data_IF_034583353228
#
_entry.id   IF_034583353228
#
_cell.length_a   1.000
_cell.length_b   1.000
_cell.length_c   1.000
_cell.angle_alpha   90.00
_cell.angle_beta   90.00
_cell.angle_gamma   90.00
#
_symmetry.space_group_name_H-M   'P 1'
#
loop_
_entity.id
_entity.type
_entity.pdbx_description
1 polymer ?
#
# COMPACT_ATOMS: atom_id res chain seq x y z
N UNK A 1 -28.54 9.31 -10.91
CA UNK A 1 -29.02 9.10 -9.02
C UNK A 1 -27.89 10.12 -8.44
N UNK A 2 -28.38 10.52 -7.42
CA UNK A 2 -27.96 11.33 -6.33
C UNK A 2 -26.39 10.49 -5.85
N UNK A 3 -25.38 11.37 -5.72
CA UNK A 3 -24.34 10.83 -5.23
C UNK A 3 -24.16 10.61 -3.78
N UNK A 4 -23.58 9.76 -3.16
CA UNK A 4 -23.67 9.34 -1.31
C UNK A 4 -22.70 11.01 -1.28
N UNK A 5 -22.24 11.87 -1.67
CA UNK A 5 -21.22 12.93 -1.12
C UNK A 5 -21.87 14.32 -1.15
N UNK A 6 -23.62 14.38 -2.19
CA UNK A 6 -24.64 15.05 -2.74
C UNK A 6 -25.16 14.98 -1.72
N UNK A 7 -25.75 13.67 -1.21
CA UNK A 7 -26.49 14.06 0.05
C UNK A 7 -25.70 13.85 1.91
N UNK A 8 -24.07 13.79 1.81
CA UNK A 8 -23.35 14.00 2.60
C UNK A 8 -23.91 15.74 2.52
N UNK A 9 -23.30 16.09 1.69
CA UNK A 9 -23.13 18.07 1.96
C UNK A 9 -24.39 18.43 1.76
N UNK A 10 -25.29 17.86 1.72
CA UNK A 10 -27.03 18.63 1.94
C UNK A 10 -27.58 17.94 3.44
N UNK A 11 -26.92 17.42 4.10
CA UNK A 11 -27.18 16.14 5.35
C UNK A 11 -26.84 17.65 6.03
N UNK A 12 -25.22 17.96 6.10
CA UNK A 12 -24.37 19.26 6.41
C UNK A 12 -25.03 20.67 6.68
N UNK A 13 -25.90 20.79 5.60
CA UNK A 13 -26.72 21.58 5.53
C UNK A 13 -27.81 21.49 6.52
N UNK A 14 -28.16 21.07 7.38
CA UNK A 14 -29.23 20.68 7.94
C UNK A 14 -30.71 20.01 7.30
N UNK A 15 -30.37 19.56 5.74
CA UNK A 15 -31.60 18.55 5.19
C UNK A 15 -31.78 16.82 5.77
N UNK A 16 -32.97 17.52 6.53
CA UNK A 16 -33.62 16.09 7.09
C UNK A 16 -33.88 14.96 6.31
N UNK A 17 -34.18 14.94 5.38
CA UNK A 17 -34.62 14.47 3.98
C UNK A 17 -33.29 13.55 3.81
N UNK A 18 -32.65 14.36 3.00
CA UNK A 18 -30.94 14.15 2.86
C UNK A 18 -30.33 13.02 3.97
N UNK A 19 -30.12 13.48 5.29
CA UNK A 19 -29.98 12.44 6.47
C UNK A 19 -30.66 11.20 5.89
N UNK A 20 -31.93 11.49 5.93
CA UNK A 20 -32.85 10.05 6.34
C UNK A 20 -32.45 9.03 4.87
N UNK A 21 -32.30 9.95 3.54
CA UNK A 21 -31.29 8.78 2.78
C UNK A 21 -30.10 8.36 3.00
N UNK A 22 -29.28 9.04 3.87
CA UNK A 22 -27.87 8.23 4.40
C UNK A 22 -28.33 7.45 4.82
N UNK A 23 -28.96 7.73 6.28
CA UNK A 23 -29.48 6.29 7.22
C UNK A 23 -29.88 5.17 6.38
N UNK A 24 -30.75 5.27 5.35
CA UNK A 24 -31.42 4.13 4.21
C UNK A 24 -30.16 3.22 3.68
N UNK A 25 -29.25 4.53 3.15
CA UNK A 25 -27.98 3.83 2.17
C UNK A 25 -27.12 3.34 3.60
N UNK A 26 -27.07 3.35 4.44
CA UNK A 26 -25.76 2.99 5.34
C UNK A 26 -25.98 1.91 6.47
N UNK A 27 -27.39 2.29 6.70
CA UNK A 27 -28.04 0.99 7.73
C UNK A 27 -27.52 -0.34 7.96
N UNK A 28 -27.51 -1.03 6.73
CA UNK A 28 -26.47 -2.25 6.55
C UNK A 28 -25.22 -2.55 6.88
N UNK A 29 -24.84 -1.47 6.82
CA UNK A 29 -22.99 -1.04 7.06
C UNK A 29 -23.25 -0.86 8.55
N UNK A 30 -23.77 0.01 8.97
CA UNK A 30 -23.84 0.21 10.28
C UNK A 30 -24.44 -1.00 11.74
N UNK A 31 -24.59 -1.56 11.00
CA UNK A 31 -25.87 -2.98 11.74
C UNK A 31 -24.53 -3.85 11.97
N UNK A 32 -24.09 -4.25 10.72
CA UNK A 32 -23.08 -5.33 10.37
C UNK A 32 -21.74 -4.59 11.27
N UNK A 33 -21.34 -3.64 11.17
CA UNK A 33 -20.17 -3.53 12.41
C UNK A 33 -20.68 -3.41 13.73
N UNK A 34 -21.92 -3.44 14.22
CA UNK A 34 -22.38 -3.43 15.84
C UNK A 34 -22.03 -4.74 16.06
N UNK A 35 -23.17 -5.22 15.08
CA UNK A 35 -23.39 -7.04 15.52
C UNK A 35 -22.16 -7.57 15.43
N UNK A 36 -21.25 -7.13 14.54
CA UNK A 36 -19.69 -8.11 15.13
C UNK A 36 -19.05 -7.62 16.62
N UNK A 37 -19.28 -6.58 16.79
CA UNK A 37 -18.72 -6.03 18.19
C UNK A 37 -19.99 -6.59 19.10
N UNK A 38 -21.21 -6.62 19.51
CA UNK A 38 -21.91 -7.08 20.12
C UNK A 38 -22.10 -8.67 20.30
N UNK A 39 -22.14 -9.09 18.89
CA UNK A 39 -22.85 -10.43 18.92
C UNK A 39 -24.05 -11.10 19.21
N UNK A 40 -24.98 -9.95 19.33
CA UNK A 40 -26.52 -9.84 20.10
C UNK A 40 -26.91 -8.90 18.73
N UNK A 41 -28.25 -9.49 18.44
CA UNK A 41 -29.29 -8.77 17.46
C UNK A 41 -29.78 -7.49 17.72
N UNK A 42 -30.12 -7.95 19.06
CA UNK A 42 -30.95 -6.69 19.52
C UNK A 42 -30.11 -5.57 19.96
N UNK A 43 -28.94 -5.85 20.97
CA UNK A 43 -27.88 -5.04 20.95
C UNK A 43 -27.49 -4.13 19.44
N UNK A 44 -26.78 -4.80 18.62
CA UNK A 44 -26.73 -4.43 17.63
C UNK A 44 -27.73 -3.11 17.04
N UNK A 45 -29.15 -3.46 17.03
CA UNK A 45 -30.18 -2.96 16.53
C UNK A 45 -29.83 -1.47 17.02
N UNK A 46 -30.19 -1.60 18.73
CA UNK A 46 -29.83 -0.44 19.44
C UNK A 46 -28.50 0.45 19.43
N UNK A 47 -27.54 -0.30 19.08
CA UNK A 47 -26.33 0.51 18.66
C UNK A 47 -26.52 1.07 17.39
N UNK A 48 -27.29 0.29 16.39
CA UNK A 48 -27.61 1.03 14.77
C UNK A 48 -27.97 2.50 14.80
N UNK A 49 -29.30 2.23 16.17
CA UNK A 49 -29.81 3.65 16.24
C UNK A 49 -29.09 4.83 16.90
N UNK A 50 -28.33 4.32 17.93
CA UNK A 50 -27.63 5.30 19.02
C UNK A 50 -26.48 5.98 17.95
N UNK A 51 -25.29 5.41 16.90
CA UNK A 51 -24.80 5.41 16.07
C UNK A 51 -25.33 6.69 15.06
N UNK A 52 -26.51 6.82 14.69
CA UNK A 52 -27.47 7.46 13.75
C UNK A 52 -27.63 8.62 15.04
N UNK A 53 -28.24 8.76 16.00
CA UNK A 53 -27.83 9.82 16.63
C UNK A 53 -27.05 10.93 16.99
N UNK A 54 -25.82 9.98 17.15
CA UNK A 54 -24.91 10.60 17.66
C UNK A 54 -23.91 11.34 16.05
N UNK A 55 -24.15 10.42 15.25
CA UNK A 55 -23.69 11.39 13.67
C UNK A 55 -24.67 12.59 13.60
N UNK A 56 -26.06 12.53 13.57
CA UNK A 56 -26.97 13.78 13.21
C UNK A 56 -26.71 14.69 14.10
N UNK A 57 -26.33 14.36 15.10
CA UNK A 57 -25.56 15.64 16.01
C UNK A 57 -24.50 16.83 15.60
N UNK A 58 -23.85 15.65 14.94
CA UNK A 58 -22.37 15.94 14.75
C UNK A 58 -21.75 16.09 13.21
N UNK A 59 -22.79 15.53 12.34
CA UNK A 59 -22.67 15.69 10.71
C UNK A 59 -21.89 17.30 10.02
N UNK A 60 -22.52 18.21 11.17
CA UNK A 60 -21.97 19.70 10.39
C UNK A 60 -20.46 19.64 11.06
N UNK A 61 -20.06 18.94 11.94
CA UNK A 61 -18.83 19.23 12.09
C UNK A 61 -17.49 18.39 11.25
N UNK A 62 -18.11 17.14 10.15
CA UNK A 62 -17.40 16.47 9.15
C UNK A 62 -16.72 17.95 8.58
N UNK A 63 -15.28 17.69 7.91
CA UNK A 63 -14.75 18.32 7.33
C UNK A 63 -14.86 18.44 5.95
N UNK A 64 -15.17 16.83 5.19
CA UNK A 64 -14.90 16.55 4.20
C UNK A 64 -15.87 15.81 3.57
N UNK A 65 -17.24 15.91 2.74
CA UNK A 65 -17.90 14.62 2.38
C UNK A 65 -17.29 13.59 2.39
N UNK A 66 -16.59 13.05 1.79
CA UNK A 66 -15.79 11.78 0.83
C UNK A 66 -15.54 10.96 2.59
N UNK A 67 -15.52 11.65 3.72
CA UNK A 67 -14.77 10.63 4.93
C UNK A 67 -16.43 10.59 5.67
N UNK A 68 -17.23 10.50 5.12
CA UNK A 68 -18.36 10.32 5.70
C UNK A 68 -18.25 8.96 6.32
N UNK A 69 -18.26 7.67 5.17
CA UNK A 69 -18.31 6.65 5.92
C UNK A 69 -17.55 5.88 6.74
N UNK A 70 -16.08 6.52 6.77
CA UNK A 70 -14.97 6.29 7.73
C UNK A 70 -15.42 6.69 9.11
N UNK A 71 -16.16 8.23 9.15
CA UNK A 71 -16.18 8.84 10.24
C UNK A 71 -17.34 8.30 11.18
N UNK A 72 -18.72 7.64 10.23
CA UNK A 72 -20.04 7.22 10.46
C UNK A 72 -19.36 5.96 10.72
N UNK A 73 -18.33 5.00 10.44
CA UNK A 73 -17.96 3.46 11.16
C UNK A 73 -17.39 4.22 12.65
N UNK A 74 -16.72 4.78 12.50
CA UNK A 74 -15.97 5.56 14.09
C UNK A 74 -16.91 5.49 15.33
N UNK A 75 -17.86 6.15 14.86
CA UNK A 75 -19.31 6.11 15.46
C UNK A 75 -19.81 4.93 16.11
N UNK A 76 -20.23 4.28 14.96
CA UNK A 76 -20.71 2.80 15.10
C UNK A 76 -19.99 2.26 16.10
N UNK A 77 -18.53 1.45 15.83
CA UNK A 77 -17.71 0.92 16.89
C UNK A 77 -17.50 1.46 18.09
N UNK A 78 -17.63 2.81 18.51
CA UNK A 78 -17.41 3.48 19.60
C UNK A 78 -19.07 2.55 20.10
N UNK A 79 -19.82 3.38 20.20
CA UNK A 79 -21.10 2.99 20.41
C UNK A 79 -21.51 1.68 20.91
N UNK A 80 -21.04 0.55 19.37
CA UNK A 80 -21.21 -0.89 20.57
C UNK A 80 -20.32 -0.90 21.55
N UNK A 81 -19.38 -0.94 21.56
CA UNK A 81 -18.06 -0.96 22.69
C UNK A 81 -18.60 -0.58 23.37
N UNK A 82 -19.11 0.63 23.92
CA UNK A 82 -19.54 1.48 24.98
C UNK A 82 -20.74 0.50 25.29
N UNK A 83 -21.31 0.23 24.83
CA UNK A 83 -22.41 -0.59 24.71
C UNK A 83 -22.19 -2.17 25.27
N UNK A 84 -21.38 -2.39 24.96
CA UNK A 84 -20.76 -3.63 25.54
C UNK A 84 -19.97 -3.85 26.86
N UNK A 85 -19.21 -2.49 27.45
CA UNK A 85 -18.73 -2.39 28.57
C UNK A 85 -19.80 -2.05 29.42
N UNK A 86 -20.64 -1.57 29.32
CA UNK A 86 -22.10 -1.21 30.31
C UNK A 86 -22.81 -2.21 30.66
N UNK A 87 -22.47 -3.53 29.86
CA UNK A 87 -23.44 -4.69 30.72
C UNK A 87 -22.14 -5.48 31.23
N UNK A 88 -21.32 -5.47 31.01
CA UNK A 88 -20.22 -5.95 32.25
C UNK A 88 -20.04 -5.25 33.53
N UNK A 89 -20.37 -4.19 34.08
CA UNK A 89 -20.42 -3.46 34.97
C UNK A 89 -22.00 -2.55 35.09
N UNK A 90 -22.86 -3.52 35.53
CA UNK A 90 -23.76 -3.12 36.55
C UNK A 90 -23.45 -1.88 37.33
N UNK A 91 -24.20 -1.14 37.24
CA UNK A 91 -24.40 0.18 38.02
C UNK A 91 -22.76 0.84 38.24
N UNK A 92 -23.77 1.81 37.19
CA UNK A 92 -23.05 3.84 37.73
C UNK A 92 -23.80 4.62 36.34
N UNK A 93 -24.12 5.58 36.62
CA UNK A 93 -24.52 7.06 36.30
C UNK A 93 -24.08 7.42 35.25
N UNK A 94 -24.75 7.78 33.78
CA UNK A 94 -24.90 8.80 32.90
C UNK A 94 -24.14 10.28 33.77
N UNK A 95 -22.76 10.43 32.79
CA UNK A 95 -22.85 11.91 33.09
C UNK A 95 -22.05 12.16 31.73
N UNK A 96 -22.43 13.53 30.90
CA UNK A 96 -22.35 14.06 29.98
C UNK A 96 -20.48 15.23 29.77
N UNK A 97 -20.19 14.06 29.05
CA UNK A 97 -18.53 14.62 28.64
C UNK A 97 -17.71 13.79 28.61
N UNK A 98 -17.76 12.65 27.56
CA UNK A 98 -16.77 11.65 27.71
C UNK A 98 -16.15 11.73 25.98
N UNK A 99 -14.95 12.02 26.03
CA UNK A 99 -13.91 12.24 24.96
C UNK A 99 -13.94 10.80 24.28
N UNK A 100 -14.29 10.81 22.94
CA UNK A 100 -14.11 10.08 21.95
C UNK A 100 -12.46 9.44 21.84
N UNK A 101 -12.43 8.10 21.86
CA UNK A 101 -11.15 7.72 21.47
C UNK A 101 -10.57 8.01 20.59
N UNK A 102 -9.72 8.38 20.01
CA UNK A 102 -9.83 8.31 18.80
C UNK A 102 -8.89 6.95 18.33
N UNK A 103 -8.82 6.67 16.71
CA UNK A 103 -8.48 5.20 15.83
C UNK A 103 -7.27 4.32 16.69
N UNK A 104 -6.71 5.30 16.65
CA UNK A 104 -5.10 5.52 17.51
C UNK A 104 -5.25 4.66 19.26
N UNK A 105 -6.53 5.01 19.46
CA UNK A 105 -6.49 4.19 21.10
C UNK A 105 -7.44 3.05 21.24
N UNK A 106 -7.64 2.65 19.60
CA UNK A 106 -8.11 1.42 19.43
C UNK A 106 -7.57 0.55 18.96
N UNK A 107 -6.36 0.82 18.17
CA UNK A 107 -5.31 0.25 17.50
C UNK A 107 -3.56 0.25 18.80
N UNK A 108 -4.16 1.38 19.72
CA UNK A 108 -3.20 1.01 20.98
C UNK A 108 -3.92 -0.12 21.95
N UNK A 109 -5.08 -0.75 22.01
CA UNK A 109 -5.68 -1.59 22.90
C UNK A 109 -5.42 -3.07 22.20
N UNK A 110 -5.18 -2.89 20.86
CA UNK A 110 -4.70 -4.52 20.55
C UNK A 110 -3.19 -4.84 21.33
N UNK A 111 -3.48 -6.11 21.44
CA UNK A 111 -1.81 -6.38 22.32
C UNK A 111 -0.87 -6.62 20.90
N UNK A 112 0.24 -5.91 21.34
CA UNK A 112 1.35 -6.31 20.08
C UNK A 112 1.44 -8.18 19.54
N UNK A 113 0.87 -9.17 20.50
CA UNK A 113 0.67 -10.20 19.57
C UNK A 113 -0.43 -10.37 18.74
N UNK A 114 -1.49 -9.95 18.59
CA UNK A 114 -2.54 -9.39 17.87
C UNK A 114 -2.45 -8.78 16.59
N UNK A 115 -1.74 -8.05 16.86
CA UNK A 115 -0.90 -7.19 15.91
C UNK A 115 -0.16 -8.08 14.89
N UNK A 116 0.73 -8.51 15.61
CA UNK A 116 1.66 -9.30 15.15
C UNK A 116 0.85 -10.64 14.10
N UNK A 117 -0.02 -11.27 15.03
CA UNK A 117 -0.68 -12.32 14.45
C UNK A 117 -1.49 -12.01 13.21
N UNK A 118 -2.13 -11.13 13.04
CA UNK A 118 -3.29 -10.31 11.75
C UNK A 118 -1.69 -9.95 10.86
N UNK A 119 -1.12 -9.54 11.41
CA UNK A 119 0.11 -9.37 10.01
C UNK A 119 0.86 -10.75 9.68
N UNK A 120 1.09 -11.65 10.40
CA UNK A 120 1.59 -13.10 9.52
C UNK A 120 0.03 -13.44 9.13
N UNK A 121 -0.88 -13.22 9.50
CA UNK A 121 -1.97 -13.84 8.58
C UNK A 121 -2.34 -13.48 7.31
N UNK A 122 -1.94 -12.24 7.11
CA UNK A 122 -1.61 -11.27 6.03
C UNK A 122 -0.61 -11.86 5.05
N UNK A 123 0.33 -12.02 5.10
CA UNK A 123 1.48 -12.75 4.52
C UNK A 123 0.89 -13.79 3.87
N UNK A 124 -0.14 -14.92 4.03
CA UNK A 124 -0.56 -16.24 3.60
C UNK A 124 -1.23 -16.01 2.48
N UNK A 125 -1.85 -14.32 2.19
CA UNK A 125 -2.63 -13.99 1.21
C UNK A 125 -1.40 -13.74 -0.08
N UNK A 126 -1.88 -14.35 -1.38
CA UNK A 126 -1.94 -13.66 -2.82
C UNK A 126 -1.92 -12.22 -2.69
N UNK A 127 -1.19 -11.70 -3.51
CA UNK A 127 -1.02 -10.41 -4.38
C UNK A 127 -2.47 -10.08 -4.61
N UNK A 128 -3.43 -10.55 -5.36
CA UNK A 128 -4.75 -10.50 -5.45
C UNK A 128 -5.63 -10.51 -4.59
N UNK A 129 -5.82 -11.19 -3.61
CA UNK A 129 -6.36 -11.14 -2.15
C UNK A 129 -6.01 -9.96 -1.44
N UNK A 130 -4.44 -9.68 -1.12
CA UNK A 130 -3.81 -8.70 -0.60
C UNK A 130 -4.54 -7.35 -1.25
N UNK A 131 -4.47 -6.73 -2.54
CA UNK A 131 -5.12 -6.45 -3.31
C UNK A 131 -6.63 -5.74 -3.04
N UNK A 132 -7.08 -6.80 -2.91
CA UNK A 132 -9.00 -6.73 -2.38
C UNK A 132 -8.90 -6.62 -1.06
N UNK A 133 -7.87 -6.79 -0.09
CA UNK A 133 -8.09 -6.21 1.51
C UNK A 133 -7.57 -4.92 1.78
N UNK A 134 -6.45 -4.43 0.45
CA UNK A 134 -6.43 -2.52 1.13
C UNK A 134 -7.19 -1.73 0.11
N UNK A 135 -7.88 -2.33 -0.99
CA UNK A 135 -8.55 -1.55 -1.55
C UNK A 135 -10.25 -1.10 -0.70
N UNK A 136 -10.08 -2.43 -0.28
CA UNK A 136 -11.49 -2.65 0.58
C UNK A 136 -11.67 -2.42 2.17
N UNK A 137 -10.44 -2.19 2.68
CA UNK A 137 -10.13 -1.87 4.16
C UNK A 137 -9.78 -0.60 4.55
N UNK A 138 -8.61 -0.20 3.73
CA UNK A 138 -7.64 0.93 3.71
C UNK A 138 -8.71 1.91 2.97
N UNK A 139 -8.69 1.59 1.49
CA UNK A 139 -8.97 2.45 0.65
C UNK A 139 -10.63 2.81 0.56
N UNK A 140 -11.30 1.50 1.25
CA UNK A 140 -13.05 1.97 1.58
C UNK A 140 -14.09 1.51 0.52
N UNK A 141 -13.40 0.56 -0.32
CA UNK A 141 -14.15 0.59 -1.59
C UNK A 141 -15.62 -0.26 -1.07
N UNK A 142 -16.76 0.12 -2.09
CA UNK A 142 -17.76 -1.10 -1.74
C UNK A 142 -17.39 -1.91 -2.40
N UNK A 143 -18.51 -2.83 -2.45
CA UNK A 143 -18.19 -4.15 -2.97
C UNK A 143 -18.81 -4.12 -4.54
N UNK A 144 -19.55 -3.08 -4.76
CA UNK A 144 -20.19 -3.14 -6.24
C UNK A 144 -18.82 -2.76 -6.68
N UNK A 145 -18.07 -1.57 -6.03
CA UNK A 145 -17.02 -1.22 -7.06
C UNK A 145 -15.72 -2.03 -7.33
N UNK A 146 -15.24 -3.37 -5.94
CA UNK A 146 -14.60 -3.96 -6.05
C UNK A 146 -15.40 -5.23 -7.14
N UNK A 147 -16.36 -4.99 -7.72
CA UNK A 147 -16.87 -6.16 -8.45
C UNK A 147 -16.88 -5.63 -10.14
N UNK A 148 -16.59 -4.29 -9.77
CA UNK A 148 -17.00 -3.80 -11.36
C UNK A 148 -15.44 -3.67 -11.75
N UNK A 149 -14.53 -3.03 -11.10
CA UNK A 149 -12.34 -3.41 -11.03
C UNK A 149 -12.63 -4.62 -11.34
N UNK A 150 -12.92 -5.80 -10.86
CA UNK A 150 -12.47 -7.40 -11.05
C UNK A 150 -13.37 -8.02 -11.94
N UNK A 151 -14.29 -7.41 -13.13
CA UNK A 151 -14.30 -7.76 -14.04
C UNK A 151 -15.74 -8.96 -13.43
N UNK A 152 -16.06 -9.10 -12.32
CA UNK A 152 -17.33 -10.24 -11.27
C UNK A 152 -18.40 -9.47 -11.07
N UNK A 153 -19.64 -9.94 -10.87
CA UNK A 153 -20.62 -10.03 -10.23
C UNK A 153 -19.86 -10.05 -8.65
N UNK A 154 -21.53 -8.87 -7.73
CA UNK A 154 -21.24 -8.69 -6.85
C UNK A 154 -21.61 -10.04 -5.44
N UNK A 155 -22.12 -10.76 -5.93
CA UNK A 155 -22.25 -11.81 -5.26
C UNK A 155 -20.71 -12.93 -5.12
N UNK A 156 -20.48 -12.83 -6.55
CA UNK A 156 -18.75 -13.40 -6.66
C UNK A 156 -17.84 -12.42 -5.99
N UNK A 157 -17.49 -11.44 -5.72
CA UNK A 157 -17.41 -10.62 -5.18
C UNK A 157 -17.12 -10.89 -3.72
N UNK A 158 -18.62 -11.21 -3.20
CA UNK A 158 -18.69 -11.54 -1.71
C UNK A 158 -18.21 -12.81 -1.18
N UNK A 159 -18.29 -13.04 -1.88
CA UNK A 159 -17.96 -15.37 -2.35
C UNK A 159 -16.10 -15.30 -1.50
N UNK A 160 -15.74 -14.39 -2.55
CA UNK A 160 -14.14 -13.50 -2.48
C UNK A 160 -13.89 -13.33 -1.30
N UNK A 161 -14.59 -12.31 -1.19
CA UNK A 161 -13.66 -11.88 0.38
C UNK A 161 -14.52 -12.60 1.57
N UNK A 162 -15.27 -13.51 1.10
CA UNK A 162 -15.62 -14.61 2.24
C UNK A 162 -14.61 -15.36 2.71
N UNK A 163 -14.19 -16.02 1.61
CA UNK A 163 -12.98 -16.94 1.34
C UNK A 163 -11.52 -16.56 2.15
N UNK A 164 -11.47 -14.94 1.54
CA UNK A 164 -10.29 -14.19 2.42
C UNK A 164 -10.32 -14.26 3.52
N UNK A 165 -11.36 -13.60 4.41
CA UNK A 165 -11.87 -14.08 5.93
C UNK A 165 -11.88 -15.27 6.59
N UNK A 166 -11.88 -16.38 5.71
CA UNK A 166 -12.02 -17.39 5.93
C UNK A 166 -10.95 -17.89 6.19
N UNK A 167 -9.55 -17.41 5.56
CA UNK A 167 -8.36 -18.44 5.27
C UNK A 167 -7.48 -17.35 5.97
N UNK A 168 -7.58 -16.17 6.29
CA UNK A 168 -7.13 -15.56 7.68
C UNK A 168 -7.81 -15.83 9.07
N UNK A 169 -9.06 -16.34 9.24
CA UNK A 169 -9.59 -16.87 10.26
C UNK A 169 -8.92 -18.39 10.84
N UNK A 170 -8.78 -19.06 9.73
CA UNK A 170 -8.32 -20.27 10.27
C UNK A 170 -6.61 -20.17 10.38
N UNK A 171 -6.16 -19.54 9.98
CA UNK A 171 -4.52 -19.08 9.97
C UNK A 171 -4.32 -18.92 11.39
N UNK A 172 -5.08 -17.95 11.64
CA UNK A 172 -5.37 -17.47 13.30
C UNK A 172 -5.67 -18.07 14.18
N UNK A 173 -7.12 -19.17 13.99
CA UNK A 173 -7.10 -20.24 14.94
C UNK A 173 -6.26 -21.28 14.35
N UNK A 174 -5.31 -21.71 13.99
CA UNK A 174 -4.46 -22.76 13.81
C UNK A 174 -2.76 -21.99 14.33
N UNK A 175 -2.62 -20.94 14.58
CA UNK A 175 -2.00 -20.32 15.10
C UNK A 175 -1.91 -20.58 16.86
N UNK A 176 -3.43 -19.91 17.01
CA UNK A 176 -3.69 -20.12 18.82
C UNK A 176 -3.55 -21.84 18.95
N UNK A 177 -3.88 -22.92 18.26
CA UNK A 177 -3.39 -23.89 18.42
C UNK A 177 -2.11 -24.99 18.58
N UNK A 178 -1.00 -23.92 17.94
CA UNK A 178 0.51 -24.49 17.25
C UNK A 178 1.17 -24.06 17.99
N UNK A 179 0.80 -24.27 19.91
CA UNK A 179 2.11 -23.48 20.76
C UNK A 179 3.00 -24.84 20.86
N UNK A 180 2.61 -26.13 19.64
CA UNK A 180 3.69 -27.37 20.13
C UNK A 180 4.11 -27.66 18.78
N UNK A 181 5.08 -27.04 18.20
CA UNK A 181 5.80 -27.88 17.07
C UNK A 181 6.62 -27.18 15.69
N UNK A 182 7.55 -27.06 15.78
CA UNK A 182 9.24 -26.75 14.69
C UNK A 182 8.71 -26.70 13.66
N UNK A 183 8.55 -25.37 13.06
CA UNK A 183 8.77 -25.11 11.57
C UNK A 183 8.29 -23.38 11.58
N UNK A 184 9.68 -22.83 11.11
CA UNK A 184 9.60 -21.44 10.89
C UNK A 184 8.31 -20.97 10.20
N UNK A 185 7.49 -20.37 11.56
CA UNK A 185 5.94 -19.81 11.00
C UNK A 185 6.52 -18.33 10.31
N UNK A 186 5.76 -17.57 10.13
CA UNK A 186 5.33 -16.20 9.89
C UNK A 186 5.41 -15.35 11.40
N UNK A 187 4.93 -15.84 12.70
CA UNK A 187 5.35 -15.77 13.64
C UNK A 187 6.90 -15.23 14.61
N UNK A 188 7.53 -16.44 14.29
CA UNK A 188 9.63 -15.68 14.08
C UNK A 188 10.42 -14.59 13.78
N UNK A 189 8.77 -14.00 13.03
CA UNK A 189 9.63 -12.21 12.55
C UNK A 189 9.71 -11.43 13.81
N UNK A 190 10.42 -10.46 13.32
CA UNK A 190 11.05 -9.31 14.15
C UNK A 190 9.72 -8.22 14.41
N UNK A 191 8.94 -8.04 15.76
CA UNK A 191 8.55 -7.36 15.37
C UNK A 191 8.30 -6.11 14.37
N UNK A 192 8.99 -5.58 14.42
CA UNK A 192 9.24 -4.43 13.48
C UNK A 192 9.40 -4.81 12.11
N UNK A 193 9.95 -6.04 11.79
CA UNK A 193 10.02 -6.42 10.49
C UNK A 193 8.11 -6.58 10.22
N UNK A 194 7.64 -7.02 11.14
CA UNK A 194 5.83 -7.48 10.94
C UNK A 194 4.95 -6.28 10.76
N UNK A 195 5.51 -5.18 11.40
CA UNK A 195 4.73 -3.41 11.06
C UNK A 195 4.96 -3.41 9.89
N UNK A 196 6.37 -3.52 9.43
CA UNK A 196 6.66 -2.86 8.07
C UNK A 196 6.06 -3.63 7.12
N UNK A 197 6.02 -4.54 7.21
CA UNK A 197 4.96 -5.49 6.11
C UNK A 197 3.38 -4.77 6.36
N UNK A 198 2.89 -4.83 7.43
CA UNK A 198 1.40 -4.45 7.43
C UNK A 198 1.35 -3.40 6.92
N UNK A 199 1.63 -2.45 6.92
CA UNK A 199 1.43 -1.24 5.57
C UNK A 199 0.50 -1.37 4.73
N UNK A 200 -0.16 -0.83 4.46
CA UNK A 200 -0.78 -0.69 3.35
C UNK A 200 -0.02 -0.40 1.71
N UNK A 201 -0.21 -1.21 0.83
CA UNK A 201 0.28 -1.15 -0.69
C UNK A 201 -0.43 0.29 -1.19
N UNK A 202 0.12 1.74 -1.23
CA UNK A 202 -0.71 2.47 -1.24
C UNK A 202 -0.22 3.13 -3.27
N UNK A 203 -0.05 1.83 -3.96
CA UNK A 203 -0.01 1.67 -5.53
C UNK A 203 -1.36 0.94 -5.89
N UNK A 204 -2.23 0.52 -4.83
CA UNK A 204 -3.39 -0.24 -5.17
C UNK A 204 -4.57 0.76 -4.57
N UNK A 205 -4.29 1.73 -3.76
CA UNK A 205 -5.11 2.75 -3.34
C UNK A 205 -5.07 4.30 -4.60
N UNK A 206 -6.02 3.99 -5.50
CA UNK A 206 -6.28 5.36 -6.38
C UNK A 206 -6.68 6.37 -5.79
N UNK A 207 -7.12 6.74 -4.90
CA UNK A 207 -7.50 7.55 -4.32
C UNK A 207 -6.23 8.57 -3.74
N UNK A 208 -5.36 7.64 -3.23
CA UNK A 208 -3.56 7.77 -2.55
C UNK A 208 -2.77 8.51 -3.96
N UNK A 209 -2.29 9.93 -3.30
CA UNK A 209 -1.06 10.77 -4.46
C UNK A 209 -0.13 9.33 -4.59
N UNK A 210 0.68 8.52 -4.15
CA UNK A 210 0.88 7.46 -4.56
C UNK A 210 0.15 6.58 -6.06
N UNK A 211 -0.75 6.02 -5.28
CA UNK A 211 -1.93 5.07 -6.01
C UNK A 211 -1.94 5.95 -7.77
N UNK A 212 -1.95 7.26 -7.44
CA UNK A 212 -2.01 8.01 -8.36
C UNK A 212 -1.02 8.38 -9.76
N UNK A 213 0.20 8.85 -8.89
CA UNK A 213 1.68 8.67 -9.92
C UNK A 213 1.80 7.10 -10.62
N UNK A 214 1.47 6.51 -9.45
CA UNK A 214 1.19 4.49 -10.14
C UNK A 214 0.72 5.12 -11.59
N UNK A 215 -1.03 5.05 -11.58
CA UNK A 215 -1.56 4.62 -12.82
C UNK A 215 -1.12 5.68 -14.02
N UNK A 216 -0.43 6.90 -13.59
CA UNK A 216 -0.24 7.51 -14.97
C UNK A 216 1.28 6.84 -15.28
N UNK A 217 2.18 6.32 -14.22
CA UNK A 217 3.38 5.58 -14.63
C UNK A 217 3.06 4.16 -15.80
N UNK A 218 1.85 3.46 -15.26
CA UNK A 218 1.35 1.97 -15.83
C UNK A 218 1.05 2.67 -17.47
N UNK A 219 0.42 3.76 -17.53
CA UNK A 219 0.02 4.30 -18.80
C UNK A 219 1.23 4.75 -19.92
N UNK A 220 2.05 5.22 -19.32
CA UNK A 220 3.11 5.29 -20.22
C UNK A 220 4.29 4.25 -20.43
N UNK A 221 3.49 3.27 -19.66
CA UNK A 221 4.41 1.74 -19.76
C UNK A 221 3.93 0.80 -19.99
N UNK A 222 2.41 0.91 -20.67
CA UNK A 222 1.31 0.14 -20.83
C UNK A 222 2.07 -1.41 -21.83
N UNK A 223 3.37 -1.24 -22.50
CA UNK A 223 3.67 -2.26 -23.19
C UNK A 223 4.37 -3.02 -22.56
N UNK A 224 4.89 -2.50 -20.74
CA UNK A 224 5.63 -3.57 -20.43
C UNK A 224 4.68 -4.49 -19.51
N UNK A 225 5.26 -5.90 -19.25
CA UNK A 225 4.50 -6.80 -18.47
C UNK A 225 4.44 -6.52 -17.23
N UNK A 226 3.57 -6.22 -16.55
CA UNK A 226 3.32 -6.52 -15.10
C UNK A 226 3.88 -7.46 -14.59
N UNK A 227 5.04 -7.55 -12.87
CA UNK A 227 5.87 -8.43 -13.03
C UNK A 227 5.55 -8.22 -11.34
N UNK A 228 5.57 -9.23 -10.50
CA UNK A 228 5.61 -9.44 -9.37
C UNK A 228 7.26 -10.25 -8.58
N UNK A 229 7.69 -9.62 -7.66
CA UNK A 229 8.80 -9.90 -7.19
C UNK A 229 8.76 -9.80 -5.34
N UNK A 230 9.60 -10.91 -4.67
CA UNK A 230 9.27 -11.22 -3.23
C UNK A 230 9.99 -9.73 -2.48
N UNK A 231 9.38 -10.03 -1.36
CA UNK A 231 9.39 -8.90 -0.39
C UNK A 231 11.01 -9.36 0.47
N UNK A 232 10.65 -10.64 0.50
CA UNK A 232 12.12 -11.17 1.56
C UNK A 232 13.13 -11.67 0.35
N UNK A 233 14.23 -11.29 0.54
CA UNK A 233 15.70 -11.51 -0.35
C UNK A 233 16.43 -12.65 0.60
N UNK A 234 17.04 -13.83 -0.20
CA UNK A 234 18.28 -14.41 0.47
C UNK A 234 19.48 -13.51 0.48
N UNK A 235 20.12 -13.31 1.46
CA UNK A 235 20.86 -11.74 1.38
C UNK A 235 22.42 -12.81 1.22
N UNK A 236 22.35 -13.72 1.62
CA UNK A 236 23.49 -14.40 2.07
C UNK A 236 23.84 -15.38 0.61
N UNK A 237 22.68 -15.47 -0.41
CA UNK A 237 22.60 -15.91 -1.64
C UNK A 237 23.00 -14.83 -2.86
N UNK A 238 22.17 -13.71 -2.55
CA UNK A 238 22.64 -12.46 -2.92
C UNK A 238 24.08 -12.12 -2.86
N UNK A 239 24.81 -11.62 -1.44
CA UNK A 239 26.20 -11.50 -1.49
C UNK A 239 27.34 -12.45 -2.27
N UNK A 240 26.81 -13.77 -2.24
CA UNK A 240 28.02 -15.20 -2.69
C UNK A 240 27.43 -15.03 -4.32
N UNK A 241 26.83 -14.43 -5.02
CA UNK A 241 26.96 -14.27 -6.66
C UNK A 241 26.79 -12.94 -7.54
N UNK A 242 26.36 -12.68 -8.58
CA UNK A 242 26.74 -11.68 -9.37
C UNK A 242 25.84 -10.71 -8.84
N UNK A 243 25.06 -11.19 -7.89
CA UNK A 243 23.48 -9.97 -7.97
C UNK A 243 24.32 -9.07 -6.88
N UNK A 244 25.66 -9.36 -6.12
CA UNK A 244 26.00 -8.74 -5.03
C UNK A 244 26.26 -6.93 -5.70
N UNK A 245 26.79 -7.26 -7.03
CA UNK A 245 26.89 -5.45 -8.36
C UNK A 245 25.95 -5.18 -7.76
N UNK A 246 24.40 -5.32 -7.18
CA UNK A 246 22.81 -4.70 -7.22
C UNK A 246 23.27 -4.43 -5.91
N UNK A 247 24.17 -4.77 -4.63
CA UNK A 247 24.14 -3.88 -3.09
C UNK A 247 24.96 -3.31 -3.09
N UNK A 248 23.86 -1.60 -3.23
CA UNK A 248 24.58 -0.47 -2.94
C UNK A 248 24.44 0.66 -2.20
N UNK A 249 23.21 -0.57 -0.49
CA UNK A 249 23.37 0.04 0.12
C UNK A 249 23.99 -0.66 1.85
N UNK A 250 23.78 0.61 2.35
CA UNK A 250 24.99 0.35 3.60
C UNK A 250 24.40 -0.78 4.54
N UNK A 251 25.23 -2.21 4.67
CA UNK A 251 24.08 -3.08 5.45
C UNK A 251 23.51 -2.50 6.88
N UNK A 252 24.06 -1.54 7.51
CA UNK A 252 22.88 -0.75 8.74
C UNK A 252 21.47 -0.31 7.72
N UNK A 253 21.74 0.01 7.45
CA UNK A 253 20.71 0.61 6.41
C UNK A 253 19.40 -0.63 6.04
N UNK A 254 19.92 -2.02 5.84
CA UNK A 254 18.76 -3.09 5.62
C UNK A 254 18.32 -3.09 6.88
N UNK A 255 16.50 -3.92 6.53
CA UNK A 255 15.92 -4.38 7.47
C UNK A 255 16.06 -6.00 7.27
N UNK A 256 16.88 -6.96 8.60
CA UNK A 256 17.47 -7.96 8.77
C UNK A 256 15.88 -9.00 9.32
N UNK A 257 15.82 -9.72 8.41
CA UNK A 257 14.71 -10.56 8.77
C UNK A 257 15.30 -11.57 10.13
N UNK A 258 16.13 -12.08 9.55
CA UNK A 258 17.14 -13.14 10.04
C UNK A 258 18.67 -13.45 9.74
N UNK A 259 19.43 -13.78 10.36
CA UNK A 259 21.13 -14.57 9.73
C UNK A 259 21.36 -14.43 7.98
N UNK A 260 19.73 -15.16 7.60
CA UNK A 260 20.03 -15.18 6.58
C UNK A 260 19.22 -14.02 4.73
N UNK A 261 18.29 -13.84 5.29
CA UNK A 261 16.98 -12.65 4.77
C UNK A 261 17.65 -11.28 5.38
N UNK A 262 17.11 -10.74 4.46
CA UNK A 262 16.81 -8.99 4.65
C UNK A 262 15.24 -8.86 3.83
N UNK A 263 14.41 -7.86 4.17
CA UNK A 263 13.56 -7.15 3.03
C UNK A 263 13.77 -6.48 2.47
N UNK A 264 13.18 -6.49 1.13
CA UNK A 264 14.08 -5.92 -0.24
C UNK A 264 13.88 -4.44 -0.05
N UNK A 265 14.88 -3.90 -0.33
CA UNK A 265 15.36 -2.46 -0.41
C UNK A 265 15.44 -1.59 -1.79
N UNK A 266 15.36 -2.41 -2.89
CA UNK A 266 14.88 -1.94 -3.99
C UNK A 266 14.18 -3.26 -4.76
N UNK A 267 13.84 -2.94 -6.03
CA UNK A 267 13.40 -4.05 -7.12
C UNK A 267 14.49 -4.70 -7.80
N UNK A 268 15.53 -3.79 -8.54
CA UNK A 268 16.52 -4.60 -8.78
C UNK A 268 17.05 -5.78 -7.92
N UNK A 269 17.73 -5.71 -6.89
CA UNK A 269 18.00 -7.20 -6.14
C UNK A 269 16.83 -7.97 -6.48
N UNK A 270 15.56 -8.07 -5.70
CA UNK A 270 14.93 -9.32 -6.10
C UNK A 270 14.68 -9.52 -8.05
N UNK A 271 14.77 -8.80 -8.94
CA UNK A 271 14.96 -8.99 -10.20
C UNK A 271 15.38 -9.94 -10.06
N UNK A 272 16.86 -9.28 -9.93
CA UNK A 272 18.16 -10.31 -10.68
C UNK A 272 18.70 -11.64 -10.14
N UNK A 273 17.64 -11.75 -8.99
CA UNK A 273 17.59 -13.13 -7.85
C UNK A 273 16.85 -13.89 -8.37
N UNK A 274 15.36 -13.62 -9.21
CA UNK A 274 14.34 -14.29 -9.44
C UNK A 274 13.88 -14.10 -10.98
N UNK A 275 14.32 -13.33 -11.75
CA UNK A 275 14.51 -13.62 -13.61
C UNK A 275 14.92 -13.93 -14.25
N UNK A 276 14.73 -14.72 -15.19
CA UNK A 276 15.84 -14.86 -16.42
C UNK A 276 15.27 -14.90 -17.38
N UNK A 277 16.56 -14.77 -18.64
CA UNK A 277 16.36 -14.55 -20.29
C UNK A 277 15.66 -15.94 -20.56
N UNK A 278 14.48 -16.08 -21.20
CA UNK A 278 14.28 -17.53 -21.44
C UNK A 278 14.14 -17.25 -23.28
N UNK A 279 14.63 -16.64 -23.88
CA UNK A 279 14.56 -16.49 -25.40
C UNK A 279 13.59 -15.16 -25.84
N UNK A 280 12.75 -14.67 -25.33
CA UNK A 280 12.08 -13.77 -25.71
C UNK A 280 12.44 -12.46 -24.47
N UNK A 281 12.10 -10.92 -25.20
CA UNK A 281 12.63 -9.78 -24.61
C UNK A 281 11.53 -10.15 -23.63
N UNK A 282 12.33 -9.57 -22.26
CA UNK A 282 11.80 -8.90 -21.13
C UNK A 282 11.26 -7.58 -20.81
N UNK A 283 10.34 -6.89 -21.28
CA UNK A 283 9.70 -5.73 -20.63
C UNK A 283 9.23 -5.94 -19.55
N UNK A 284 9.79 -5.47 -18.20
CA UNK A 284 8.92 -6.09 -17.05
C UNK A 284 8.52 -4.73 -16.33
N UNK A 285 7.36 -4.22 -15.95
CA UNK A 285 6.66 -3.21 -15.08
C UNK A 285 6.56 -3.94 -13.58
N UNK A 286 7.23 -3.20 -12.50
CA UNK A 286 7.45 -4.03 -11.47
C UNK A 286 7.04 -2.90 -10.53
N UNK A 287 6.04 -3.26 -9.29
CA UNK A 287 5.70 -1.85 -8.50
C UNK A 287 6.02 -2.68 -6.76
N UNK A 288 6.19 -1.61 -5.72
CA UNK A 288 5.51 -2.13 -4.49
C UNK A 288 6.32 -1.54 -3.10
N UNK A 289 6.02 -2.17 -2.08
CA UNK A 289 6.81 -1.48 -0.87
C UNK A 289 8.18 -2.13 -0.88
N UNK A 290 9.17 -1.01 -0.67
CA UNK A 290 10.82 -1.15 -0.61
C UNK A 290 10.62 -0.67 0.94
N UNK A 291 11.99 -1.40 1.62
CA UNK A 291 12.34 -1.00 3.27
C UNK A 291 13.72 -0.83 3.02
N UNK A 292 14.00 0.63 3.99
CA UNK A 292 15.69 0.99 3.98
C UNK A 292 14.99 1.71 5.37
N UNK A 293 16.41 0.93 6.53
CA UNK A 293 16.54 1.51 8.07
C UNK A 293 17.38 2.88 7.78
N UNK A 294 16.82 3.84 8.21
CA UNK A 294 17.02 4.97 8.29
C UNK A 294 17.29 5.23 9.55
N UNK A 295 18.63 5.96 10.00
CA UNK A 295 18.97 6.62 11.75
C UNK A 295 17.54 7.34 12.09
N UNK A 296 17.18 8.40 10.98
CA UNK A 296 15.89 9.13 11.31
C UNK A 296 15.10 9.03 10.29
N UNK A 297 13.83 9.21 10.61
CA UNK A 297 12.62 9.54 9.54
C UNK A 297 12.80 10.91 9.60
N UNK A 298 12.37 11.34 8.03
CA UNK A 298 12.27 12.70 8.01
C UNK A 298 11.17 13.16 6.70
N UNK A 299 11.43 14.27 6.53
CA UNK A 299 9.95 14.81 5.55
C UNK A 299 10.73 14.43 3.82
N UNK A 300 11.72 13.47 3.90
CA UNK A 300 12.31 12.96 2.47
C UNK A 300 12.89 11.45 3.00
N UNK A 301 12.59 11.15 4.40
CA UNK A 301 12.90 9.52 3.95
C UNK A 301 12.03 8.76 5.40
N UNK A 302 11.45 7.52 4.53
CA UNK A 302 10.59 6.96 5.11
C UNK A 302 11.61 5.87 5.54
N UNK A 303 11.16 4.33 6.18
CA UNK A 303 11.58 3.27 6.50
C UNK A 303 10.89 1.63 5.63
N UNK A 304 9.72 2.44 5.25
CA UNK A 304 8.75 1.83 3.68
C UNK A 304 8.00 2.78 3.22
N UNK A 305 8.24 2.50 1.80
CA UNK A 305 8.13 3.07 0.92
C UNK A 305 7.89 2.53 -0.45
N UNK A 306 7.42 3.63 -1.64
CA UNK A 306 6.88 2.46 -2.46
C UNK A 306 8.03 3.34 -3.90
N UNK A 307 8.44 1.68 -4.70
CA UNK A 307 9.25 2.19 -6.29
C UNK A 307 8.25 1.37 -6.83
N UNK A 308 8.79 1.71 -8.28
CA UNK A 308 8.22 1.43 -9.82
C UNK A 308 9.54 1.01 -10.38
N UNK A 309 9.72 0.06 -10.56
CA UNK A 309 10.63 -0.13 -11.84
C UNK A 309 10.23 -0.80 -13.22
N UNK A 310 11.04 -0.01 -14.07
CA UNK A 310 10.63 -0.68 -15.81
C UNK A 310 12.09 -1.35 -15.69
N UNK A 311 12.13 -2.66 -16.12
CA UNK A 311 13.07 -3.39 -16.80
C UNK A 311 12.97 -3.64 -18.48
N UNK A 312 13.91 -3.66 -18.62
CA UNK A 312 13.99 -3.84 -20.48
C UNK A 312 15.07 -4.92 -20.57
N UNK A 313 15.08 -6.38 -21.21
CA UNK A 313 16.11 -7.10 -21.85
C UNK A 313 15.97 -7.27 -23.07
N UNK A 314 16.90 -7.14 -23.97
CA UNK A 314 16.72 -7.48 -25.62
C UNK A 314 17.40 -7.54 -26.70
N UNK A 315 16.88 -7.53 -27.99
CA UNK A 315 18.43 -7.29 -29.16
C UNK A 315 18.78 -6.12 -29.22
N UNK A 316 20.22 -5.65 -29.01
CA UNK A 316 20.73 -4.84 -28.94
C UNK A 316 19.94 -3.83 -30.00
N UNK A 317 19.76 -4.10 -31.37
CA UNK A 317 18.89 -3.42 -32.04
C UNK A 317 17.55 -2.80 -31.23
N UNK A 318 16.87 -3.65 -30.81
CA UNK A 318 15.53 -2.84 -29.98
C UNK A 318 15.61 -2.28 -28.65
N UNK A 319 16.63 -2.26 -27.80
CA UNK A 319 16.63 -2.16 -26.70
C UNK A 319 18.12 -0.84 -26.56
N UNK A 320 18.10 0.35 -25.87
CA UNK A 320 19.67 0.87 -25.45
C UNK A 320 18.96 1.89 -24.68
N UNK A 321 20.18 2.58 -24.11
CA UNK A 321 20.00 3.98 -23.14
C UNK A 321 19.36 4.59 -23.84
N UNK A 322 19.46 5.30 -25.28
CA UNK A 322 18.60 6.45 -25.45
C UNK A 322 16.95 6.13 -25.89
N UNK A 323 16.62 5.00 -26.12
CA UNK A 323 15.30 4.50 -25.45
C UNK A 323 14.61 4.78 -24.29
N UNK A 324 15.44 3.98 -23.73
CA UNK A 324 14.94 4.07 -21.81
C UNK A 324 14.77 5.24 -21.53
N UNK A 325 16.33 6.48 -22.27
CA UNK A 325 16.19 8.02 -21.41
C UNK A 325 14.78 8.60 -22.03
N UNK A 326 14.65 8.81 -23.23
CA UNK A 326 13.04 8.68 -24.17
C UNK A 326 11.87 8.67 -23.18
N UNK A 327 11.59 7.28 -22.10
CA UNK A 327 10.68 6.76 -21.79
C UNK A 327 10.99 7.46 -20.38
N UNK A 328 11.79 7.65 -19.81
CA UNK A 328 11.98 8.23 -18.68
C UNK A 328 11.73 9.85 -18.41
N UNK A 329 11.77 10.31 -19.86
CA UNK A 329 11.70 11.91 -19.42
C UNK A 329 9.86 12.01 -20.04
N UNK A 330 9.96 11.26 -20.65
CA UNK A 330 8.29 10.99 -20.75
C UNK A 330 7.38 10.73 -19.79
N UNK A 331 7.67 9.94 -18.77
CA UNK A 331 7.10 9.14 -17.90
C UNK A 331 7.33 10.59 -16.36
N UNK A 332 8.32 11.31 -16.79
CA UNK A 332 8.57 12.37 -16.07
C UNK A 332 7.60 13.38 -15.96
N UNK A 333 7.44 13.88 -17.21
CA UNK A 333 6.47 15.45 -17.88
C UNK A 333 4.92 14.64 -17.87
N UNK A 334 4.84 13.50 -17.63
CA UNK A 334 3.47 13.12 -17.76
C UNK A 334 2.80 12.85 -16.07
N UNK A 335 4.13 12.91 -15.20
CA UNK A 335 3.98 12.75 -13.28
C UNK A 335 3.88 14.15 -13.39
N UNK A 336 4.76 15.05 -13.66
CA UNK A 336 5.23 17.06 -13.33
C UNK A 336 5.39 17.49 -14.53
N UNK A 337 4.46 17.25 -14.98
CA UNK A 337 4.20 18.63 -16.87
C UNK A 337 4.97 19.72 -16.25
N UNK A 338 5.67 20.34 -17.27
CA UNK A 338 6.34 21.54 -17.68
C UNK A 338 7.60 21.84 -16.44
N UNK A 339 7.86 20.92 -15.56
CA UNK A 339 9.28 21.08 -14.42
C UNK A 339 10.23 20.88 -15.38
N UNK A 340 11.48 21.78 -14.68
CA UNK A 340 12.77 21.85 -15.14
C UNK A 340 13.36 20.48 -14.35
N UNK A 341 14.24 19.79 -15.61
CA UNK A 341 14.95 18.57 -15.43
C UNK A 341 15.81 19.03 -15.05
N UNK A 342 16.86 17.59 -14.09
CA UNK A 342 18.36 18.09 -14.88
C UNK A 342 19.06 16.36 -14.69
N UNK A 343 19.68 15.72 -16.02
CA UNK A 343 19.99 14.39 -15.44
C UNK A 343 21.58 14.97 -15.31
N UNK A 344 21.98 13.80 -14.30
CA UNK A 344 23.25 13.58 -12.92
C UNK A 344 23.92 12.59 -13.72
N UNK A 345 24.83 11.98 -13.99
CA UNK A 345 25.54 10.87 -14.48
C UNK A 345 25.94 10.83 -12.80
N UNK A 346 25.76 9.13 -12.54
CA UNK A 346 26.10 8.61 -11.51
C UNK A 346 27.15 6.93 -11.66
N UNK A 347 26.96 6.64 -10.76
CA UNK A 347 27.79 5.37 -10.63
C UNK A 347 27.02 3.96 -9.68
N UNK A 348 26.50 2.69 -10.85
CA UNK A 348 26.33 1.91 -9.79
C UNK A 348 27.26 0.64 -10.34
N UNK A 349 27.56 -0.40 -9.56
CA UNK A 349 28.27 -1.14 -9.67
C UNK A 349 27.70 -2.15 -10.93
N UNK A 350 26.27 -2.46 -10.91
CA UNK A 350 25.97 -3.60 -11.65
C UNK A 350 25.64 -2.61 -13.00
N UNK A 351 25.92 -1.46 -13.31
CA UNK A 351 25.82 -0.36 -14.47
C UNK A 351 26.90 -0.43 -15.42
N UNK A 352 27.17 -0.56 -16.27
CA UNK A 352 28.51 -0.18 -17.52
C UNK A 352 28.13 1.74 -17.82
N UNK A 353 26.53 2.06 -17.14
CA UNK A 353 26.51 3.80 -17.63
C UNK A 353 25.03 3.84 -16.48
N UNK A 354 25.34 4.99 -15.99
CA UNK A 354 23.90 4.96 -15.40
C UNK A 354 23.71 6.64 -15.04
N UNK A 355 22.59 6.73 -14.77
CA UNK A 355 22.31 8.46 -14.47
C UNK A 355 20.95 8.38 -13.45
N UNK A 356 20.91 9.46 -12.70
CA UNK A 356 20.13 10.31 -12.44
C UNK A 356 19.19 11.39 -12.75
N UNK A 357 18.07 11.73 -12.30
CA UNK A 357 16.63 12.80 -12.84
C UNK A 357 16.77 13.49 -11.64
N UNK A 358 16.74 14.34 -11.40
CA UNK A 358 16.45 15.73 -11.00
C UNK A 358 15.01 16.71 -11.09
N UNK A 359 14.15 16.77 -10.62
CA UNK A 359 13.36 17.78 -10.55
C UNK A 359 13.39 18.99 -10.28
N UNK A 360 13.35 19.67 -10.75
CA UNK A 360 13.27 21.62 -9.77
C UNK A 360 12.27 21.64 -9.34
N UNK A 361 11.78 22.14 -8.00
CA UNK A 361 10.55 22.41 -7.35
C UNK A 361 10.95 23.62 -6.52
N UNK A 362 10.47 24.69 -6.14
CA UNK A 362 10.74 25.45 -5.46
C UNK A 362 12.41 26.18 -5.10
N UNK A 363 13.24 26.03 -5.97
CA UNK A 363 14.54 26.74 -5.94
C UNK A 363 15.04 25.32 -5.86
N UNK A 364 14.92 24.54 -5.84
CA UNK A 364 15.27 22.96 -4.57
C UNK A 364 15.42 22.20 -5.93
N UNK A 365 16.21 20.89 -6.12
CA UNK A 365 16.98 19.80 -6.62
C UNK A 365 16.13 18.83 -5.82
N UNK A 366 15.46 17.90 -6.49
CA UNK A 366 14.64 16.54 -5.94
C UNK A 366 15.08 15.75 -7.03
N UNK A 367 15.98 14.52 -6.40
CA UNK A 367 16.07 12.80 -7.10
C UNK A 367 14.76 12.77 -7.13
N UNK A 368 14.32 11.87 -8.40
CA UNK A 368 13.07 10.89 -8.29
C UNK A 368 12.96 9.82 -8.92
N UNK A 369 14.37 9.87 -9.10
CA UNK A 369 14.60 8.23 -10.13
C UNK A 369 15.90 8.16 -10.76
N UNK A 370 16.49 7.16 -10.84
CA UNK A 370 17.56 6.49 -11.26
C UNK A 370 17.39 5.44 -12.83
N UNK A 371 18.88 5.73 -14.00
CA UNK A 371 18.35 4.58 -14.55
C UNK A 371 19.41 4.41 -15.28
N UNK A 372 19.90 2.77 -15.88
CA UNK A 372 21.32 2.46 -16.31
C UNK A 372 20.98 1.78 -17.55
N UNK A 373 22.54 1.28 -17.80
CA UNK A 373 22.46 0.29 -18.44
C UNK A 373 23.57 -0.88 -17.48
N UNK A 374 22.78 -2.08 -17.63
CA UNK A 374 23.59 -2.99 -16.56
C UNK A 374 24.44 -3.66 -17.57
N UNK A 375 25.54 -3.83 -16.98
CA UNK A 375 26.94 -4.80 -17.26
C UNK A 375 26.76 -5.68 -17.92
N UNK A 376 27.48 -6.14 -19.10
CA UNK A 376 27.37 -7.71 -19.52
C UNK A 376 27.58 -8.90 -18.62
N UNK A 377 28.00 -8.75 -17.60
CA UNK A 377 28.21 -9.78 -15.95
C UNK A 377 26.40 -9.70 -15.78
N UNK A 378 26.11 -9.02 -15.69
CA UNK A 378 24.63 -9.11 -14.86
C UNK A 378 23.66 -9.94 -16.55
N UNK A 379 23.73 -8.94 -17.89
CA UNK A 379 23.11 -9.91 -18.83
C UNK A 379 23.40 -11.20 -19.19
N UNK A 380 24.70 -11.95 -18.77
CA UNK A 380 25.06 -13.41 -18.81
C UNK A 380 24.25 -13.91 -17.55
N UNK A 381 24.40 -13.25 -16.27
CA UNK A 381 23.93 -13.70 -14.88
C UNK A 381 22.14 -14.19 -15.85
N UNK A 382 21.57 -13.10 -15.99
CA UNK A 382 20.13 -13.47 -16.47
C UNK A 382 19.75 -14.67 -17.34
N UNK A 383 21.30 -14.84 -18.18
CA UNK A 383 20.97 -16.31 -19.33
C UNK A 383 20.76 -15.43 -20.46
N UNK A 384 21.05 -13.91 -20.59
CA UNK A 384 21.12 -13.93 -22.00
C UNK A 384 22.87 -13.45 -22.43
N UNK A 385 22.91 -13.51 -24.19
CA UNK A 385 24.17 -13.36 -24.65
C UNK A 385 24.47 -12.01 -24.85
N UNK A 386 25.69 -11.00 -23.92
CA UNK A 386 25.87 -9.69 -24.29
C UNK A 386 26.07 -9.27 -25.24
N UNK A 387 26.66 -10.15 -26.38
CA UNK A 387 26.80 -9.62 -27.68
C UNK A 387 25.97 -9.37 -28.17
N UNK A 388 24.45 -9.81 -28.33
CA UNK A 388 23.32 -9.56 -29.22
C UNK A 388 22.27 -9.03 -28.04
N UNK A 389 22.44 -9.39 -26.66
CA UNK A 389 21.48 -8.81 -25.85
C UNK A 389 21.81 -7.43 -25.14
N UNK A 390 21.10 -6.90 -24.77
CA UNK A 390 21.03 -5.41 -23.81
C UNK A 390 20.18 -5.36 -22.77
N UNK A 391 20.90 -5.29 -21.24
CA UNK A 391 19.73 -4.54 -20.47
C UNK A 391 20.00 -3.40 -19.97
N UNK A 392 18.67 -2.68 -19.96
CA UNK A 392 18.39 -1.29 -19.26
C UNK A 392 17.60 -1.41 -18.31
N UNK A 393 17.35 -0.61 -17.17
CA UNK A 393 16.24 -0.59 -16.65
C UNK A 393 16.18 1.17 -15.81
N UNK A 394 15.12 1.38 -14.96
CA UNK A 394 14.59 2.48 -14.52
C UNK A 394 14.07 2.63 -13.07
N UNK A 395 14.52 3.61 -11.86
CA UNK A 395 13.58 3.09 -10.74
C UNK A 395 13.10 4.01 -10.34
N UNK A 396 11.57 4.39 -10.06
CA UNK A 396 10.88 5.68 -9.65
C UNK A 396 10.62 5.76 -8.26
N UNK A 397 10.99 6.43 -7.28
CA UNK A 397 10.41 7.01 -5.89
C UNK A 397 9.03 7.62 -5.98
N UNK A 398 8.34 6.81 -5.60
CA UNK A 398 6.59 6.81 -6.05
C UNK A 398 6.29 7.93 -5.10
N UNK A 399 6.25 7.92 -3.63
CA UNK A 399 6.46 9.53 -2.86
C UNK A 399 6.96 10.65 -3.27
N UNK A 400 8.31 10.92 -3.84
CA UNK A 400 9.12 11.68 -4.17
C UNK A 400 8.04 12.44 -5.10
N UNK A 401 7.77 11.62 -6.39
CA UNK A 401 7.06 12.11 -7.21
C UNK A 401 5.45 12.42 -6.91
N UNK A 402 4.85 12.00 -6.38
CA UNK A 402 3.48 12.39 -5.28
C UNK A 402 3.76 13.28 -4.66
N UNK A 403 4.67 13.66 -4.10
CA UNK A 403 4.96 14.96 -2.88
C UNK A 403 4.99 16.38 -3.98
N UNK A 404 6.03 16.16 -5.26
CA UNK A 404 6.17 16.88 -5.98
C UNK A 404 4.41 17.19 -7.05
N UNK A 405 4.00 16.14 -7.62
CA UNK A 405 3.05 16.43 -8.29
C UNK A 405 1.91 16.99 -7.82
N UNK A 406 1.85 16.85 -5.98
CA UNK A 406 0.34 17.60 -5.53
C UNK A 406 0.91 18.36 -4.13
N UNK A 407 2.47 18.86 -4.26
CA UNK A 407 2.72 19.82 -3.31
C UNK A 407 2.37 19.32 -2.21
N UNK A 408 3.11 18.22 -1.68
CA UNK A 408 2.80 17.97 -0.50
C UNK A 408 4.37 18.02 -0.13
N UNK A 409 4.70 18.91 1.24
CA UNK A 409 5.91 19.18 1.89
C UNK A 409 6.78 18.36 2.72
N UNK A 410 6.04 17.41 3.27
CA UNK A 410 6.56 15.77 3.93
C UNK A 410 5.83 14.75 3.54
N UNK A 411 6.72 14.08 3.16
CA UNK A 411 6.00 12.57 2.60
C UNK A 411 5.60 11.65 3.52
N UNK A 412 5.68 11.99 4.85
CA UNK A 412 5.13 10.98 6.16
C UNK A 412 3.72 11.53 6.15
N UNK A 413 2.69 11.92 5.42
CA UNK A 413 1.24 12.70 5.35
C UNK A 413 1.08 11.89 4.47
N UNK A 414 1.55 11.56 3.20
CA UNK A 414 1.18 10.48 1.84
C UNK A 414 0.38 9.43 2.15
N UNK A 415 0.79 8.37 3.20
CA UNK A 415 -0.25 7.45 3.55
C UNK A 415 -1.66 7.51 4.14
N UNK A 416 -1.88 8.32 4.89
CA UNK A 416 -3.28 9.56 5.19
C UNK A 416 -3.90 10.34 3.93
N UNK A 417 -2.84 10.75 2.65
CA UNK A 417 -3.20 11.85 1.62
C UNK A 417 -4.32 10.91 1.15
N UNK A 418 -5.65 11.48 0.34
CA UNK A 418 -5.99 11.97 -0.69
C UNK A 418 -6.28 12.77 -1.39
N UNK A 419 -6.19 12.09 -2.80
CA UNK A 419 -6.14 13.15 -4.29
C UNK A 419 -7.89 13.26 -4.45
N UNK A 420 -8.51 14.39 -4.38
CA UNK A 420 -10.07 14.44 -4.96
C UNK A 420 -9.86 14.02 -6.56
N UNK A 421 -10.58 13.27 -6.65
CA UNK A 421 -10.99 12.90 -8.58
C UNK A 421 -11.60 13.85 -9.22
#
# INVERSE_FOLDING_TARGET
MESLNELVARARRGEVAAYGRLVQATERMVFGVALRVLRDEALAEDATQDTYLRAFRRIRDLEEDAAFLTWLRRIAVTVAINMRRTRRTTFLRLDDGVDVPILDEIEARWSDTQRQQLAAALLILTPGERRLCDRRYHGGWSIGRLAHDEGVDEAAMRKRLQRIRDKLRKDIEMSEQSEIGTGQSPRDLPARIVELLSRPQLTNLPENPVGQVTQILRQVFSQFVPAELPEFIDFTAARASVTSDAIYVDEAELHHVDDRRILRYDMTLPLLMTKRYEGQPMNLWIEGKVYRRYDRLDTKHLDAFHQAEVFWLGDRNDVDAWKMTTLVLQSVDAVVPGSTVRIVPTKYAMCSQAWELEVEHDGQLHEVMAWGVFTDRIVRHLGADPARHVAVGAGYGLERLAALRYGIDDIRKIDSATVAQ
#
